data_IF_017611898764
#
_entry.id   IF_017611898764
#
_cell.length_a   1.000
_cell.length_b   1.000
_cell.length_c   1.000
_cell.angle_alpha   90.00
_cell.angle_beta   90.00
_cell.angle_gamma   90.00
#
_symmetry.space_group_name_H-M   'P 1'
#
loop_
_entity.id
_entity.type
_entity.pdbx_description
1 polymer ?
#
# COMPACT_ATOMS: atom_id res chain seq x y z
N UNK A 1 -55.43 46.46 -32.30
CA UNK A 1 -55.51 44.82 -32.72
C UNK A 1 -54.21 44.27 -32.37
N UNK A 2 -55.20 42.58 -32.13
CA UNK A 2 -54.03 41.80 -31.73
C UNK A 2 -53.87 41.03 -30.56
N UNK A 3 -54.75 40.32 -30.21
CA UNK A 3 -54.90 39.01 -29.72
C UNK A 3 -54.05 39.00 -28.59
N UNK A 4 -54.73 38.30 -27.72
CA UNK A 4 -54.35 36.92 -26.15
C UNK A 4 -53.38 35.96 -27.06
N UNK A 5 -52.61 35.58 -25.94
CA UNK A 5 -52.53 34.25 -25.63
C UNK A 5 -51.55 34.10 -24.12
N UNK A 6 -52.56 33.64 -23.41
CA UNK A 6 -52.19 32.53 -21.93
C UNK A 6 -51.32 31.38 -22.30
N UNK A 7 -50.55 31.45 -21.96
CA UNK A 7 -49.39 29.99 -21.98
C UNK A 7 -49.34 29.51 -20.61
N UNK A 8 -49.67 28.34 -20.19
CA UNK A 8 -49.18 27.83 -18.85
C UNK A 8 -47.91 27.06 -19.42
N UNK A 9 -46.77 26.59 -18.57
CA UNK A 9 -45.65 25.97 -19.00
C UNK A 9 -45.80 25.59 -17.64
N UNK A 10 -45.97 24.02 -17.57
CA UNK A 10 -45.51 22.78 -16.80
C UNK A 10 -44.41 22.91 -15.71
N UNK A 11 -44.41 22.97 -14.30
CA UNK A 11 -43.12 22.41 -13.31
C UNK A 11 -42.99 21.31 -13.55
N UNK A 12 -41.74 21.22 -14.01
CA UNK A 12 -41.18 19.94 -14.47
C UNK A 12 -40.62 18.94 -13.32
N UNK A 13 -41.08 18.04 -12.76
CA UNK A 13 -40.86 17.18 -12.17
C UNK A 13 -39.30 16.82 -12.15
N UNK A 14 -38.52 17.47 -11.17
CA UNK A 14 -36.78 17.11 -11.37
C UNK A 14 -36.92 15.23 -10.76
N UNK A 15 -36.86 14.35 -11.58
CA UNK A 15 -36.15 12.93 -11.07
C UNK A 15 -34.91 13.30 -11.00
N UNK A 16 -34.12 13.44 -9.60
CA UNK A 16 -33.05 13.23 -9.52
C UNK A 16 -32.43 11.77 -9.84
N UNK A 17 -32.24 11.47 -10.88
CA UNK A 17 -31.38 10.14 -11.05
C UNK A 17 -29.61 9.82 -10.35
N UNK A 18 -30.45 9.55 -9.57
CA UNK A 18 -28.92 8.96 -8.44
C UNK A 18 -27.80 8.08 -9.30
N UNK A 19 -27.07 8.82 -10.01
CA UNK A 19 -26.24 7.83 -10.83
C UNK A 19 -25.12 7.49 -9.91
N UNK A 20 -24.63 6.00 -9.73
CA UNK A 20 -23.75 5.86 -9.38
C UNK A 20 -22.15 6.75 -9.35
N UNK A 21 -21.84 7.55 -8.66
CA UNK A 21 -20.06 8.28 -8.82
C UNK A 21 -19.61 7.09 -8.87
N UNK A 22 -19.00 7.20 -10.38
CA UNK A 22 -18.03 6.34 -11.14
C UNK A 22 -16.77 7.33 -9.88
N UNK A 23 -16.28 6.74 -9.23
CA UNK A 23 -14.67 7.26 -8.63
C UNK A 23 -13.64 7.73 -9.71
N UNK A 24 -13.81 8.75 -10.16
CA UNK A 24 -12.58 9.02 -11.07
C UNK A 24 -11.72 9.33 -10.14
N UNK A 25 -10.34 8.64 -10.74
CA UNK A 25 -9.33 8.60 -10.33
C UNK A 25 -8.85 10.18 -9.69
N UNK A 26 -8.71 10.43 -8.20
CA UNK A 26 -8.03 12.45 -7.64
C UNK A 26 -7.67 12.79 -9.07
N UNK A 27 -7.66 13.10 -10.03
CA UNK A 27 -6.99 14.38 -10.83
C UNK A 27 -6.14 14.90 -10.37
N UNK A 28 -6.31 15.50 -9.41
CA UNK A 28 -5.32 16.31 -8.86
C UNK A 28 -4.06 15.46 -7.97
N UNK A 29 -3.69 13.73 -8.17
CA UNK A 29 -2.59 13.04 -8.32
C UNK A 29 -1.65 13.17 -9.44
N UNK A 30 -2.43 13.44 -10.88
CA UNK A 30 -1.70 13.52 -12.15
C UNK A 30 -0.42 14.51 -12.47
N UNK A 31 -0.56 15.78 -12.03
CA UNK A 31 -0.13 17.10 -12.60
C UNK A 31 1.07 17.37 -12.21
N UNK A 32 1.05 17.74 -10.96
CA UNK A 32 2.14 18.72 -10.19
C UNK A 32 3.54 17.49 -9.39
N UNK A 33 2.95 16.39 -8.74
CA UNK A 33 3.57 15.46 -8.66
C UNK A 33 4.28 14.21 -8.75
N UNK A 34 4.21 13.79 -10.10
CA UNK A 34 4.62 12.75 -10.85
C UNK A 34 6.14 12.94 -11.06
N UNK A 35 6.91 13.71 -9.80
CA UNK A 35 8.81 13.55 -9.89
C UNK A 35 8.84 13.07 -8.29
N UNK A 36 8.31 12.16 -8.14
CA UNK A 36 8.28 11.75 -6.18
C UNK A 36 9.34 10.63 -6.14
N UNK A 37 9.63 9.86 -7.04
CA UNK A 37 10.61 8.96 -7.51
C UNK A 37 11.85 9.22 -8.66
N UNK A 38 12.88 8.95 -8.15
CA UNK A 38 14.00 9.03 -9.34
C UNK A 38 14.03 7.77 -10.08
N UNK A 39 13.53 6.26 -9.47
CA UNK A 39 13.21 5.65 -10.10
C UNK A 39 11.93 4.73 -10.64
N UNK A 40 12.01 3.81 -11.35
CA UNK A 40 10.13 3.13 -11.75
C UNK A 40 9.49 2.93 -10.48
N UNK A 41 8.40 3.20 -10.60
CA UNK A 41 7.21 3.22 -9.52
C UNK A 41 5.49 3.17 -10.31
N UNK A 42 4.71 2.27 -9.93
CA UNK A 42 3.15 2.05 -10.36
C UNK A 42 2.64 2.32 -9.48
N UNK A 43 1.34 3.46 -9.65
CA UNK A 43 0.06 3.82 -9.38
C UNK A 43 -1.26 2.46 -9.50
N UNK A 44 -1.82 1.61 -8.37
CA UNK A 44 -2.29 0.72 -8.18
C UNK A 44 -3.89 1.02 -7.00
N UNK A 45 -5.07 0.92 -7.39
CA UNK A 45 -5.92 0.41 -5.85
C UNK A 45 -5.83 -0.51 -5.58
N UNK A 46 -5.56 -0.37 -4.54
CA UNK A 46 -5.79 -1.43 -3.00
C UNK A 46 -6.80 -2.25 -3.21
N UNK A 47 -6.82 -3.73 -4.04
CA UNK A 47 -7.91 -4.63 -3.88
C UNK A 47 -8.43 -4.89 -2.18
N UNK A 48 -7.35 -5.09 -1.37
CA UNK A 48 -7.11 -6.01 0.43
C UNK A 48 -5.95 -5.65 0.86
N UNK A 49 -5.87 -5.13 2.06
CA UNK A 49 -4.78 -5.42 2.45
C UNK A 49 -5.07 -7.32 3.11
N UNK A 50 -3.78 -8.09 2.89
CA UNK A 50 -3.67 -9.75 2.78
C UNK A 50 -3.58 -9.34 4.71
N UNK A 51 -2.08 -8.96 5.06
CA UNK A 51 -1.90 -8.82 6.52
C UNK A 51 -0.88 -7.91 6.43
N UNK A 52 0.10 -7.68 7.75
CA UNK A 52 1.04 -6.07 8.01
C UNK A 52 1.54 -6.31 6.78
N UNK A 53 2.79 -6.99 6.40
CA UNK A 53 3.41 -6.99 4.71
C UNK A 53 2.80 -6.92 3.58
N UNK A 54 1.85 -7.61 2.73
CA UNK A 54 1.37 -7.91 2.08
C UNK A 54 -0.10 -7.55 1.69
N UNK A 55 0.03 -6.72 0.10
CA UNK A 55 -1.41 -6.10 -0.03
C UNK A 55 -1.17 -7.02 -1.16
N UNK A 56 -2.94 -6.83 -2.24
CA UNK A 56 -3.27 -7.15 -3.39
C UNK A 56 -3.77 -5.80 -4.09
N UNK A 57 -3.48 -5.70 -5.42
CA UNK A 57 -3.49 -4.62 -5.62
C UNK A 57 -4.47 -4.49 -7.05
N UNK A 58 -5.16 -3.93 -7.98
CA UNK A 58 -5.92 -3.86 -8.98
C UNK A 58 -5.91 -2.29 -9.72
N UNK A 59 -6.33 -2.69 -11.23
CA UNK A 59 -5.91 -1.09 -11.62
C UNK A 59 -4.95 -0.24 -12.25
N UNK A 60 -3.68 -1.55 -11.96
CA UNK A 60 -2.39 -1.36 -12.32
C UNK A 60 -1.69 0.13 -12.89
N UNK A 61 -1.46 0.98 -13.46
CA UNK A 61 -0.58 2.04 -13.58
C UNK A 61 0.53 1.80 -13.80
N UNK A 62 1.28 1.70 -15.46
CA UNK A 62 2.62 0.85 -15.51
C UNK A 62 3.18 2.18 -15.97
N UNK A 63 2.51 3.55 -16.37
CA UNK A 63 3.21 4.59 -17.37
C UNK A 63 4.25 5.24 -17.06
N UNK A 64 4.82 5.13 -15.55
CA UNK A 64 6.00 5.75 -14.58
C UNK A 64 6.99 4.11 -14.40
N UNK A 65 6.89 2.94 -15.30
CA UNK A 65 8.29 2.05 -15.30
C UNK A 65 8.60 1.99 -16.78
N UNK A 66 9.94 2.10 -16.64
CA UNK A 66 10.64 2.16 -17.99
C UNK A 66 11.63 0.62 -18.13
N UNK A 67 11.05 -0.53 -17.38
CA UNK A 67 11.74 -1.91 -17.47
C UNK A 67 10.83 -2.34 -18.13
N UNK A 68 10.97 -2.64 -19.62
CA UNK A 68 9.96 -2.76 -20.58
C UNK A 68 9.10 -4.64 -20.60
N UNK A 69 10.43 -5.58 -19.54
CA UNK A 69 10.41 -6.89 -18.77
C UNK A 69 8.95 -7.09 -17.92
N UNK A 70 9.36 -5.99 -16.91
CA UNK A 70 8.54 -5.47 -15.77
C UNK A 70 6.77 -5.46 -16.19
N UNK A 71 6.64 -5.02 -17.52
CA UNK A 71 5.37 -4.08 -17.91
C UNK A 71 4.86 -5.43 -18.54
N UNK A 72 5.39 -6.46 -18.95
CA UNK A 72 5.31 -7.75 -19.92
C UNK A 72 4.77 -8.55 -18.91
N UNK A 73 5.56 -8.64 -17.63
CA UNK A 73 5.19 -9.63 -16.55
C UNK A 73 3.78 -9.25 -16.00
N UNK A 74 4.18 -7.90 -15.17
CA UNK A 74 2.55 -7.87 -14.88
C UNK A 74 1.62 -7.61 -16.11
N UNK A 75 1.49 -7.45 -17.05
CA UNK A 75 0.23 -7.91 -18.34
C UNK A 75 0.19 -9.47 -17.90
N UNK A 76 0.66 -10.21 -18.17
CA UNK A 76 0.45 -11.47 -18.14
C UNK A 76 -0.11 -11.86 -16.71
N UNK A 77 0.11 -11.51 -15.38
CA UNK A 77 -0.07 -12.14 -13.57
C UNK A 77 -1.78 -11.40 -14.14
N UNK A 78 -2.64 -11.17 -14.53
CA UNK A 78 -3.99 -10.76 -14.95
C UNK A 78 -4.33 -9.50 -13.87
N UNK A 79 -5.52 -9.44 -13.74
CA UNK A 79 -6.40 -8.32 -13.04
C UNK A 79 -5.87 -7.69 -11.57
N UNK A 80 -4.97 -8.81 -10.98
CA UNK A 80 -4.77 -8.81 -9.70
C UNK A 80 -3.21 -9.06 -9.38
N UNK A 81 -2.55 -8.35 -8.35
CA UNK A 81 -1.20 -8.49 -8.35
C UNK A 81 -1.35 -8.83 -6.89
N UNK A 82 0.35 -9.33 -6.34
CA UNK A 82 0.33 -9.16 -4.95
C UNK A 82 1.43 -8.86 -4.67
N UNK A 83 1.65 -7.81 -3.86
CA UNK A 83 3.20 -7.31 -3.73
C UNK A 83 3.46 -7.48 -1.97
N UNK A 84 4.84 -7.57 -1.79
CA UNK A 84 5.06 -7.82 -0.83
C UNK A 84 5.95 -7.01 -0.66
N UNK A 85 6.11 -6.22 0.91
CA UNK A 85 6.81 -5.37 1.30
C UNK A 85 8.28 -5.58 1.35
N UNK A 86 8.66 -5.01 1.20
CA UNK A 86 10.45 -4.88 0.62
C UNK A 86 11.11 -5.04 2.09
N UNK A 87 12.05 -5.56 2.54
CA UNK A 87 13.17 -5.46 3.51
C UNK A 87 12.58 -5.53 4.79
N UNK A 88 11.00 -5.51 4.89
CA UNK A 88 10.57 -5.60 6.42
C UNK A 88 9.75 -7.09 6.73
N UNK A 89 9.46 -7.66 7.53
CA UNK A 89 8.51 -8.41 7.96
C UNK A 89 7.03 -8.32 9.13
N UNK A 90 5.82 -8.71 8.90
CA UNK A 90 5.37 -8.56 10.42
C UNK A 90 5.02 -9.29 10.90
N UNK A 91 4.60 -9.35 12.07
CA UNK A 91 3.86 -10.90 12.49
C UNK A 91 2.15 -11.34 11.67
N UNK A 92 2.10 -12.22 11.48
CA UNK A 92 1.31 -13.05 10.44
C UNK A 92 0.03 -12.73 11.28
N UNK A 93 -1.03 -12.49 10.29
CA UNK A 93 -2.45 -12.19 10.35
C UNK A 93 -3.27 -12.87 9.73
N UNK A 94 -2.65 -14.09 9.17
CA UNK A 94 -3.39 -14.75 7.69
C UNK A 94 -4.23 -15.99 8.82
N UNK A 95 -3.73 -17.58 8.63
CA UNK A 95 -4.35 -19.01 8.80
C UNK A 95 -3.47 -19.25 10.18
N UNK A 96 -2.21 -18.06 10.17
CA UNK A 96 -1.32 -18.17 11.58
C UNK A 96 -1.36 -16.71 12.06
N UNK A 97 -2.00 -16.95 13.58
CA UNK A 97 -1.89 -15.66 14.49
C UNK A 97 -0.71 -15.71 15.21
N UNK A 98 -0.13 -14.41 15.30
CA UNK A 98 0.60 -14.02 16.11
C UNK A 98 0.47 -12.96 16.57
N UNK A 99 1.43 -12.47 17.89
CA UNK A 99 0.77 -11.35 18.54
C UNK A 99 1.05 -9.99 17.73
N UNK A 100 0.40 -9.08 17.82
CA UNK A 100 0.33 -7.59 16.75
C UNK A 100 0.00 -7.89 15.38
N UNK A 101 -0.12 -8.88 14.81
CA UNK A 101 -0.27 -9.22 13.56
C UNK A 101 -1.64 -8.54 12.80
N UNK A 102 -2.48 -8.59 13.79
CA UNK A 102 -3.51 -8.23 13.42
C UNK A 102 -3.55 -6.16 13.29
N UNK A 103 -2.69 -5.81 14.55
CA UNK A 103 -2.10 -4.66 14.80
C UNK A 103 -1.87 -3.61 13.13
N UNK A 104 -0.71 -4.65 13.07
CA UNK A 104 0.31 -4.51 11.74
C UNK A 104 -0.83 -4.03 10.54
N UNK A 105 -1.75 -5.24 10.25
CA UNK A 105 -2.43 -5.38 9.66
C UNK A 105 -3.60 -4.13 9.45
N UNK A 106 -4.16 -3.82 10.59
CA UNK A 106 -5.12 -2.54 11.01
C UNK A 106 -4.44 -1.40 10.34
N UNK A 107 -3.14 -1.37 10.38
CA UNK A 107 -2.50 -0.43 10.40
C UNK A 107 -1.94 0.54 9.03
N UNK A 108 -1.53 -0.78 8.50
CA UNK A 108 -1.26 -0.60 6.61
C UNK A 108 -2.93 -0.16 5.93
N UNK A 109 -4.05 -0.70 6.70
CA UNK A 109 -5.21 -0.58 6.26
C UNK A 109 -5.76 1.29 6.46
N UNK A 110 -5.58 1.54 7.66
CA UNK A 110 -5.67 2.69 8.16
C UNK A 110 -4.77 3.53 6.88
N UNK A 111 -3.16 3.44 7.00
CA UNK A 111 -2.58 4.46 5.71
C UNK A 111 -2.30 4.43 4.13
N UNK A 112 -3.54 2.68 4.09
CA UNK A 112 -3.71 3.01 2.81
C UNK A 112 -5.37 3.47 2.26
N UNK A 113 -5.76 3.97 3.18
CA UNK A 113 -7.40 4.16 3.63
C UNK A 113 -8.24 5.18 2.15
N UNK A 114 -7.12 5.44 1.36
CA UNK A 114 -7.33 6.10 0.15
C UNK A 114 -7.97 5.59 -0.95
N UNK A 115 -7.58 3.79 -0.88
CA UNK A 115 -7.84 3.05 -1.69
C UNK A 115 -6.36 2.92 -3.18
N UNK A 116 -6.17 3.75 -3.16
CA UNK A 116 -4.44 3.97 -3.73
C UNK A 116 -3.63 3.52 -3.17
N UNK A 117 -2.45 3.41 -3.65
CA UNK A 117 -0.95 3.22 -3.41
C UNK A 117 -0.08 3.57 -4.71
N UNK A 118 1.17 4.06 -4.08
CA UNK A 118 2.58 4.51 -4.68
C UNK A 118 3.21 3.07 -4.84
N UNK A 119 3.97 2.30 -5.54
CA UNK A 119 4.82 1.17 -5.41
C UNK A 119 6.16 1.72 -5.95
N UNK A 120 6.81 1.91 -5.10
CA UNK A 120 8.59 2.19 -6.10
C UNK A 120 9.25 0.66 -6.17
N UNK A 121 9.27 1.11 -7.16
CA UNK A 121 10.29 -0.93 -7.49
C UNK A 121 11.94 -0.44 -7.08
N UNK A 122 12.12 -1.24 -6.62
CA UNK A 122 13.84 -1.58 -6.76
C UNK A 122 14.56 -1.82 -7.56
N UNK A 123 15.73 -1.46 -7.81
CA UNK A 123 16.35 -2.26 -9.44
C UNK A 123 16.90 -3.10 -9.07
N UNK A 124 16.97 -3.97 -7.63
CA UNK A 124 17.71 -4.58 -7.24
C UNK A 124 16.42 -5.94 -6.51
N UNK A 125 15.13 -5.92 -7.09
CA UNK A 125 14.15 -6.69 -6.66
C UNK A 125 12.73 -6.32 -7.30
N UNK A 126 12.41 -7.89 -8.20
CA UNK A 126 11.21 -7.52 -9.21
C UNK A 126 10.05 -8.74 -8.70
N UNK A 127 10.21 -9.57 -8.45
CA UNK A 127 9.09 -10.56 -8.01
C UNK A 127 9.99 -11.79 -7.23
N UNK A 128 9.08 -12.31 -6.33
CA UNK A 128 9.82 -13.24 -5.37
C UNK A 128 8.96 -14.73 -5.80
N UNK A 129 10.07 -16.11 -5.14
CA UNK A 129 9.26 -17.23 -5.63
C UNK A 129 7.93 -17.70 -5.48
N UNK A 130 7.34 -17.01 -5.33
CA UNK A 130 5.49 -16.80 -5.03
C UNK A 130 5.00 -15.93 -6.06
N UNK A 131 5.48 -15.36 -6.66
CA UNK A 131 4.78 -14.59 -7.61
C UNK A 131 4.51 -13.38 -6.95
N UNK A 132 5.31 -13.00 -6.45
CA UNK A 132 4.25 -11.43 -5.17
C UNK A 132 5.60 -10.50 -6.04
N UNK A 133 4.54 -9.27 -6.71
CA UNK A 133 5.30 -8.22 -6.64
C UNK A 133 6.36 -7.72 -5.64
N UNK A 134 7.38 -7.39 -5.09
CA UNK A 134 8.12 -7.09 -4.75
C UNK A 134 8.58 -5.60 -4.63
N UNK A 135 8.16 -4.52 -3.83
CA UNK A 135 8.29 -3.16 -3.69
C UNK A 135 8.26 -2.76 -1.85
N UNK A 136 8.70 -0.66 -2.38
CA UNK A 136 8.56 -0.07 -1.25
C UNK A 136 7.02 0.55 -1.42
N UNK A 137 6.36 0.53 -0.71
CA UNK A 137 4.78 1.13 -0.44
C UNK A 137 4.91 2.97 0.47
N UNK A 138 4.26 3.33 -0.68
CA UNK A 138 3.65 4.84 -0.37
C UNK A 138 2.62 4.81 -0.48
N UNK A 139 1.75 5.57 0.61
CA UNK A 139 0.53 6.26 0.34
C UNK A 139 0.75 7.81 -0.78
N UNK A 140 -0.59 7.74 -1.54
CA UNK A 140 -0.31 8.79 -2.40
C UNK A 140 0.25 9.80 -1.75
N UNK A 141 -0.16 10.30 -0.88
CA UNK A 141 1.08 11.82 0.01
C UNK A 141 2.50 11.50 0.22
N UNK A 142 3.19 10.30 -0.17
CA UNK A 142 4.35 9.90 -0.17
C UNK A 142 4.85 9.54 1.33
N UNK A 143 4.23 8.85 1.65
CA UNK A 143 4.22 8.46 3.28
C UNK A 143 4.91 6.65 3.12
N UNK A 144 5.94 6.78 3.68
CA UNK A 144 6.81 5.43 3.41
C UNK A 144 5.79 4.63 4.65
N UNK A 145 4.96 3.64 4.12
CA UNK A 145 4.27 2.38 4.72
C UNK A 145 5.23 1.79 5.68
N UNK A 146 6.46 1.20 5.23
CA UNK A 146 7.08 0.35 5.91
C UNK A 146 7.65 0.59 7.19
N UNK A 147 8.39 2.18 6.90
CA UNK A 147 8.90 3.19 7.68
C UNK A 147 8.01 3.41 8.99
N UNK A 148 7.06 3.90 8.89
CA UNK A 148 5.71 4.23 9.62
C UNK A 148 5.64 2.60 10.62
N UNK A 149 5.69 1.35 9.90
CA UNK A 149 5.71 0.46 10.74
C UNK A 149 6.55 0.18 11.46
N UNK A 150 7.76 0.13 11.21
CA UNK A 150 8.78 -0.01 12.03
C UNK A 150 9.05 0.73 13.02
N UNK A 151 8.66 2.36 13.00
CA UNK A 151 8.54 2.89 13.85
C UNK A 151 7.47 2.89 15.04
N UNK A 152 6.43 2.40 14.50
CA UNK A 152 5.29 2.26 15.38
C UNK A 152 5.57 1.05 16.45
N UNK A 153 6.77 0.13 16.14
CA UNK A 153 7.19 -1.37 16.31
C UNK A 153 6.21 -2.30 15.70
N UNK A 154 5.38 -2.01 14.62
CA UNK A 154 4.53 -3.20 14.47
C UNK A 154 5.58 -4.47 13.06
N UNK A 155 6.20 -3.67 12.78
CA UNK A 155 7.75 -4.66 11.58
C UNK A 155 8.62 -4.85 12.64
N UNK A 156 9.24 -5.57 11.53
CA UNK A 156 11.21 -6.09 11.72
C UNK A 156 11.64 -5.60 10.50
N UNK A 157 13.09 -4.94 10.23
CA UNK A 157 13.98 -5.43 9.68
C UNK A 157 14.41 -6.73 9.12
N UNK A 158 13.92 -7.19 7.70
CA UNK A 158 14.44 -8.40 7.48
C UNK A 158 14.11 -8.80 6.12
N UNK A 159 14.63 -10.38 5.58
CA UNK A 159 14.61 -10.04 4.08
C UNK A 159 15.92 -9.06 3.16
N UNK A 160 16.79 -9.03 3.93
CA UNK A 160 17.88 -8.20 3.06
C UNK A 160 18.79 -9.19 2.23
N UNK A 161 18.56 -9.39 1.02
CA UNK A 161 18.79 -9.94 0.34
C UNK A 161 19.94 -9.29 -0.60
N UNK A 162 19.58 -8.31 -1.00
CA UNK A 162 20.56 -7.38 -1.55
C UNK A 162 20.72 -6.01 -0.76
N UNK A 163 21.26 -4.75 -1.84
CA UNK A 163 20.80 -3.58 -1.41
C UNK A 163 19.80 -2.88 -1.29
N UNK A 164 19.24 -2.68 -0.78
CA UNK A 164 17.66 -2.28 -1.22
C UNK A 164 17.86 -0.61 -0.51
N UNK A 165 16.58 0.26 -1.21
CA UNK A 165 16.34 1.27 -0.87
C UNK A 165 16.06 1.72 0.47
N UNK A 166 16.61 2.88 1.26
CA UNK A 166 15.23 2.99 2.79
C UNK A 166 15.94 2.38 4.19
N UNK A 167 17.10 0.81 3.63
CA UNK A 167 17.19 0.48 4.88
C UNK A 167 18.28 0.87 6.05
N UNK A 168 18.45 1.89 6.08
CA UNK A 168 19.48 2.98 6.88
C UNK A 168 18.23 3.42 7.64
N UNK A 169 17.07 4.11 6.78
CA UNK A 169 16.06 4.58 7.67
C UNK A 169 15.07 3.59 8.73
N UNK A 170 15.14 2.60 7.54
CA UNK A 170 14.55 0.97 8.57
C UNK A 170 14.32 0.79 9.83
N UNK A 171 16.44 0.69 9.52
CA UNK A 171 16.86 0.24 10.98
C UNK A 171 16.92 1.51 11.85
N UNK A 172 17.22 2.55 11.89
CA UNK A 172 16.57 3.54 12.61
C UNK A 172 15.55 3.72 13.10
N UNK A 173 14.37 3.47 11.85
CA UNK A 173 12.61 3.21 12.86
C UNK A 173 12.78 2.54 13.82
N UNK A 174 12.67 1.12 13.23
CA UNK A 174 13.00 -0.07 14.12
C UNK A 174 13.90 0.14 15.41
N UNK A 175 15.13 0.74 15.21
CA UNK A 175 15.81 1.02 16.80
C UNK A 175 15.07 1.99 18.09
N UNK A 176 14.34 3.01 17.22
CA UNK A 176 13.76 3.88 18.21
C UNK A 176 12.37 3.03 18.93
N UNK A 177 11.48 2.17 18.43
CA UNK A 177 10.97 1.23 18.63
C UNK A 177 11.14 0.76 19.38
N UNK A 178 12.33 0.01 19.23
CA UNK A 178 13.03 -0.95 20.34
C UNK A 178 13.66 -0.19 21.67
N UNK A 179 13.75 1.02 21.42
CA UNK A 179 14.38 2.11 22.15
C UNK A 179 13.49 2.28 23.66
N UNK A 180 12.09 2.10 23.22
CA UNK A 180 11.02 2.46 23.80
C UNK A 180 9.56 1.35 23.73
N UNK A 181 10.44 0.32 23.61
CA UNK A 181 9.46 -1.06 23.99
C UNK A 181 8.20 -0.70 23.50
N UNK A 182 8.03 -0.51 22.04
CA UNK A 182 6.76 -0.40 21.40
C UNK A 182 6.55 -1.99 20.92
N UNK A 183 4.91 -2.16 21.15
CA UNK A 183 4.24 -3.34 20.37
C UNK A 183 5.18 -4.93 19.73
N UNK A 184 5.72 -5.38 18.95
CA UNK A 184 7.10 -6.02 19.09
C UNK A 184 7.73 -5.96 19.73
N UNK A 185 8.43 -5.23 19.93
CA UNK A 185 9.91 -4.98 20.62
C UNK A 185 9.26 -4.52 22.25
N UNK A 186 7.97 -4.84 22.64
CA UNK A 186 7.66 -4.43 24.25
C UNK A 186 7.90 -6.05 25.17
N UNK A 187 8.30 -7.06 24.26
CA UNK A 187 8.30 -8.92 24.70
C UNK A 187 9.67 -9.06 24.98
N UNK A 188 10.81 -9.07 25.52
CA UNK A 188 12.19 -9.67 25.30
C UNK A 188 11.94 -11.16 24.60
N UNK A 189 12.81 -11.42 23.43
CA UNK A 189 12.62 -12.71 22.81
C UNK A 189 11.91 -12.65 21.84
N UNK A 190 10.71 -11.79 22.03
CA UNK A 190 9.61 -12.05 21.07
C UNK A 190 10.03 -11.63 18.99
N UNK A 191 10.85 -10.56 19.03
CA UNK A 191 11.69 -10.38 17.87
C UNK A 191 12.93 -11.56 17.72
N UNK A 192 12.94 -11.97 16.58
CA UNK A 192 14.48 -12.44 16.41
C UNK A 192 15.10 -12.32 14.75
N UNK A 193 16.08 -13.24 14.84
CA UNK A 193 16.33 -13.28 13.17
C UNK A 193 15.65 -14.25 12.30
N UNK A 194 14.76 -15.11 13.04
CA UNK A 194 13.94 -15.76 12.00
C UNK A 194 12.52 -15.45 12.58
N UNK A 195 11.50 -15.11 12.90
CA UNK A 195 10.67 -14.07 12.71
C UNK A 195 10.19 -13.85 14.06
N UNK A 196 9.34 -14.47 14.68
CA UNK A 196 8.18 -13.74 15.53
C UNK A 196 8.11 -15.40 16.66
N UNK A 197 8.81 -15.23 17.65
CA UNK A 197 8.85 -16.12 18.67
C UNK A 197 7.92 -16.18 19.69
N UNK A 198 6.63 -16.82 19.46
CA UNK A 198 5.45 -17.49 20.18
C UNK A 198 5.77 -17.39 21.64
N UNK A 199 6.93 -18.31 21.71
CA UNK A 199 7.03 -19.38 22.95
C UNK A 199 7.63 -18.06 24.09
N UNK A 200 7.86 -17.04 23.93
CA UNK A 200 8.04 -15.77 24.58
C UNK A 200 6.36 -14.89 25.57
N UNK A 201 5.68 -15.28 24.62
CA UNK A 201 4.20 -14.14 24.87
C UNK A 201 3.61 -15.41 25.60
N UNK A 202 3.62 -14.71 26.95
CA UNK A 202 2.34 -15.49 27.98
C UNK A 202 0.76 -15.85 27.70
#
# INVERSE_FOLDING_TARGET
MLKRKILFLAFALLLSACAPVESELPVEIVADDAAFFESDWILASVERVVDGDTIRIKDVNVDYVSDLNLVEELSEVGPSVRVRFLAVDTPEDTNVKQLYGRESTERVQELLGSGYVVIEIDENADFDRYDRLLGHIFTVDGVNVQEVLLREGLARVAYLYDDYKYVDDYFKAEAEALAEGLNVHSIEGYVTDRGFDMSVVE
#
